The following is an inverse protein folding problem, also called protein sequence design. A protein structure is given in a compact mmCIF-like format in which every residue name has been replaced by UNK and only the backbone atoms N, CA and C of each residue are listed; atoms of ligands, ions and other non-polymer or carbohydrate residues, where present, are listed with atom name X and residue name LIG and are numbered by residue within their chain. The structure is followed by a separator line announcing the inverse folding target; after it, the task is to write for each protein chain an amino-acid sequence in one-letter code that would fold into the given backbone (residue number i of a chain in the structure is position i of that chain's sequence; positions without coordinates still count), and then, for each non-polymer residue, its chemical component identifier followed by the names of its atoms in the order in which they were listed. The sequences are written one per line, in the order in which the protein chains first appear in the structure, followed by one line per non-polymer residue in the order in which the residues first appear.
data_IF_779318388056
#
_entry.id   IF_779318388056
#
_cell.length_a   1.000
_cell.length_b   1.000
_cell.length_c   1.000
_cell.angle_alpha   90.00
_cell.angle_beta   90.00
_cell.angle_gamma   90.00
#
_symmetry.space_group_name_H-M   'P 1'
#
loop_
_entity.id
_entity.type
_entity.pdbx_description
1 polymer ?
#
# COMPACT_ATOMS: atom_id res chain seq x y z
N UNK A 1 -21.82 7.53 18.20
CA UNK A 1 -20.25 7.76 16.85
C UNK A 1 -20.75 6.23 15.98
N UNK A 2 -20.86 6.26 14.71
CA UNK A 2 -20.87 5.54 13.90
C UNK A 2 -19.36 5.04 13.96
N UNK A 3 -18.79 3.30 14.26
CA UNK A 3 -17.57 3.09 13.99
C UNK A 3 -17.13 3.64 12.55
N UNK A 4 -15.61 4.61 12.83
CA UNK A 4 -14.79 4.50 11.08
C UNK A 4 -14.69 3.67 10.70
N UNK A 5 -15.40 3.30 9.73
CA UNK A 5 -14.76 1.83 8.63
C UNK A 5 -13.41 2.81 7.80
N UNK A 6 -12.29 1.46 8.69
CA UNK A 6 -10.98 1.51 8.02
C UNK A 6 -11.13 0.99 6.17
N UNK A 7 -11.94 0.16 6.08
CA UNK A 7 -11.58 -0.85 5.16
C UNK A 7 -13.86 -0.99 4.38
N UNK A 8 -14.06 -0.87 3.76
CA UNK A 8 -15.30 -0.76 3.30
C UNK A 8 -15.60 -2.88 3.14
N UNK A 9 -16.79 -3.02 2.72
CA UNK A 9 -17.13 -4.06 2.46
C UNK A 9 -17.55 -3.82 0.77
N UNK A 10 -17.35 -5.34 0.16
CA UNK A 10 -16.92 -4.79 -1.33
C UNK A 10 -18.40 -4.51 -1.69
N UNK A 11 -18.32 -3.28 -2.57
CA UNK A 11 -18.93 -2.72 -3.92
C UNK A 11 -19.03 -3.23 -4.91
N UNK A 12 -20.34 -3.07 -5.58
CA UNK A 12 -20.29 -3.08 -7.11
C UNK A 12 -19.34 -2.07 -7.63
N UNK A 13 -18.61 -2.05 -8.98
CA UNK A 13 -17.66 -1.05 -9.49
C UNK A 13 -18.42 0.24 -9.36
N UNK A 14 -19.39 0.11 -10.05
CA UNK A 14 -20.06 1.26 -10.69
C UNK A 14 -21.19 2.12 -9.54
N UNK A 15 -20.61 1.44 -7.80
CA UNK A 15 -20.64 2.55 -6.74
C UNK A 15 -19.70 3.29 -6.68
N UNK A 16 -18.63 3.38 -7.27
CA UNK A 16 -17.59 4.29 -7.35
C UNK A 16 -17.78 6.03 -7.87
N UNK A 17 -18.60 6.01 -8.60
CA UNK A 17 -18.79 7.37 -9.66
C UNK A 17 -20.20 7.71 -9.18
N UNK A 18 -20.71 8.14 -8.87
CA UNK A 18 -22.09 8.88 -8.27
C UNK A 18 -22.78 9.29 -10.23
N UNK A 19 -23.86 8.09 -10.69
CA UNK A 19 -24.76 8.73 -11.41
C UNK A 19 -24.96 9.90 -11.73
N UNK A 20 -25.05 11.16 -11.00
CA UNK A 20 -24.94 12.29 -11.06
C UNK A 20 -23.34 13.26 -11.78
N UNK A 21 -22.39 12.69 -11.52
CA UNK A 21 -21.29 12.93 -12.12
C UNK A 21 -20.18 12.05 -12.86
N UNK A 22 -20.68 11.45 -13.65
CA UNK A 22 -19.71 9.84 -15.08
C UNK A 22 -19.02 10.37 -14.63
N UNK A 23 -17.52 9.83 -14.89
CA UNK A 23 -16.24 9.67 -14.63
C UNK A 23 -16.02 9.05 -16.34
N UNK A 24 -15.12 10.02 -16.99
CA UNK A 24 -15.27 9.30 -19.03
C UNK A 24 -14.33 7.94 -18.67
N UNK A 25 -13.40 7.54 -17.57
CA UNK A 25 -13.29 6.22 -17.35
C UNK A 25 -14.01 5.01 -16.88
N UNK A 26 -15.17 5.51 -16.58
CA UNK A 26 -15.97 4.74 -15.93
C UNK A 26 -16.41 3.52 -16.97
N UNK A 27 -16.63 3.02 -18.24
CA UNK A 27 -16.82 2.43 -18.69
C UNK A 27 -15.45 1.06 -18.99
N UNK A 28 -14.60 2.01 -19.17
CA UNK A 28 -12.87 1.09 -18.96
C UNK A 28 -12.65 0.48 -17.88
N UNK A 29 -13.51 0.78 -16.23
CA UNK A 29 -13.43 0.39 -15.37
C UNK A 29 -14.62 -0.48 -15.41
N UNK A 30 -16.19 -0.25 -15.72
CA UNK A 30 -16.67 -1.59 -15.77
C UNK A 30 -16.78 -2.12 -16.12
N UNK A 31 -15.25 -2.64 -17.49
CA UNK A 31 -15.30 -3.48 -17.86
C UNK A 31 -14.05 -4.39 -17.87
N UNK A 32 -12.96 -3.86 -16.77
CA UNK A 32 -11.86 -4.46 -16.10
C UNK A 32 -11.66 -4.87 -14.86
N UNK A 33 -12.90 -4.38 -13.84
CA UNK A 33 -12.85 -4.61 -12.45
C UNK A 33 -14.59 -4.69 -12.36
N UNK A 34 -15.04 -6.03 -11.02
CA UNK A 34 -16.04 -6.51 -10.37
C UNK A 34 -16.76 -5.54 -9.90
N UNK A 35 -15.80 -5.30 -8.89
CA UNK A 35 -16.30 -4.59 -7.20
C UNK A 35 -15.27 -3.77 -7.16
N UNK A 36 -15.47 -3.11 -6.02
CA UNK A 36 -14.29 -2.37 -5.08
C UNK A 36 -14.49 -1.83 -3.64
N UNK A 37 -13.49 -1.65 -2.82
CA UNK A 37 -13.70 -1.20 -1.58
C UNK A 37 -12.82 -0.08 -1.14
N UNK A 38 -13.56 0.98 -0.34
CA UNK A 38 -13.32 1.94 0.03
C UNK A 38 -12.23 2.13 1.23
N UNK A 39 -10.91 2.64 1.22
CA UNK A 39 -10.47 3.02 2.19
C UNK A 39 -10.78 4.31 2.94
N UNK A 40 -10.43 4.45 4.13
CA UNK A 40 -10.16 5.86 4.98
C UNK A 40 -9.06 6.34 4.41
N UNK A 41 -9.68 7.68 3.72
CA UNK A 41 -8.14 8.65 3.34
C UNK A 41 -7.83 8.97 4.81
N UNK A 42 -6.88 9.05 5.23
CA UNK A 42 -6.22 9.11 6.60
C UNK A 42 -4.47 9.21 6.65
N UNK A 43 -4.38 9.52 4.90
CA UNK A 43 -2.87 9.12 4.82
C UNK A 43 -2.31 7.76 5.23
N UNK A 44 -2.62 6.65 5.66
CA UNK A 44 -2.57 5.10 5.40
C UNK A 44 -2.72 4.76 4.78
N UNK A 45 -3.65 4.86 3.68
CA UNK A 45 -4.73 4.51 2.73
C UNK A 45 -3.85 3.39 2.09
N UNK A 46 -2.65 4.10 1.26
CA UNK A 46 -2.16 3.26 0.46
C UNK A 46 -1.64 1.81 1.22
N UNK A 47 -0.73 1.55 2.06
CA UNK A 47 -0.27 0.98 3.05
C UNK A 47 -1.54 0.03 3.63
N UNK A 48 -2.45 0.07 3.93
CA UNK A 48 -3.88 -0.49 3.98
C UNK A 48 -4.31 -0.91 2.75
N UNK A 49 -4.77 -0.15 2.04
CA UNK A 49 -5.22 -1.46 0.70
C UNK A 49 -4.20 -2.11 -0.13
N UNK A 50 -3.18 -1.55 0.24
CA UNK A 50 -1.79 -2.46 -0.36
C UNK A 50 -2.21 -3.74 0.40
N UNK A 51 -1.78 -4.00 1.80
CA UNK A 51 -1.87 -5.27 2.60
C UNK A 51 -2.98 -5.98 2.63
N UNK A 52 -4.01 -5.38 2.41
CA UNK A 52 -5.77 -5.70 2.38
C UNK A 52 -5.69 -6.69 0.99
N UNK A 53 -5.86 -5.90 -0.14
CA UNK A 53 -5.88 -6.44 -1.51
C UNK A 53 -5.11 -7.72 -1.60
N UNK A 54 -3.35 -7.74 -1.10
CA UNK A 54 -2.90 -8.44 -1.42
C UNK A 54 -3.05 -10.11 -0.68
N UNK A 55 -3.55 -9.50 0.61
CA UNK A 55 -3.62 -10.56 1.49
C UNK A 55 -5.51 -11.56 1.02
N UNK A 56 -6.35 -10.60 0.49
CA UNK A 56 -7.72 -10.98 0.36
C UNK A 56 -7.28 -11.58 -1.71
N UNK A 57 -6.51 -11.29 -2.08
CA UNK A 57 -6.08 -11.82 -3.44
C UNK A 57 -5.40 -13.71 -3.48
N UNK A 58 -5.16 -13.76 -1.84
CA UNK A 58 -4.17 -15.02 -1.57
C UNK A 58 -4.92 -15.86 -0.48
N UNK A 59 -5.79 -15.28 -0.18
CA UNK A 59 -6.65 -15.73 1.23
C UNK A 59 -6.85 -17.40 1.00
N UNK A 60 -7.30 -18.12 -0.09
CA UNK A 60 -8.06 -19.11 -0.31
C UNK A 60 -6.37 -20.06 -0.89
N UNK A 61 -5.34 -19.59 -0.47
CA UNK A 61 -4.35 -20.30 -1.00
C UNK A 61 -3.27 -20.71 -0.16
N UNK A 62 -3.56 -21.47 1.02
CA UNK A 62 -2.15 -21.38 1.88
C UNK A 62 -1.14 -21.56 1.56
N UNK A 63 -0.41 -21.95 0.51
CA UNK A 63 0.94 -22.27 0.22
C UNK A 63 1.80 -20.84 -0.28
N UNK A 64 0.92 -19.36 -0.61
CA UNK A 64 0.79 -18.34 -0.81
C UNK A 64 0.91 -17.66 0.45
N UNK A 65 0.08 -17.80 1.31
CA UNK A 65 -0.11 -17.39 3.10
C UNK A 65 0.81 -17.53 3.64
N UNK A 66 1.37 -18.81 3.78
CA UNK A 66 2.98 -19.44 4.21
C UNK A 66 4.12 -18.55 3.50
N UNK A 67 4.03 -18.16 2.36
CA UNK A 67 4.70 -17.66 1.48
C UNK A 67 5.07 -16.04 2.37
N UNK A 68 4.04 -15.84 2.18
CA UNK A 68 3.87 -14.54 2.17
C UNK A 68 4.22 -14.01 4.11
N UNK A 69 3.72 -15.14 4.91
CA UNK A 69 4.06 -15.30 6.32
C UNK A 69 5.82 -15.37 6.43
N UNK A 70 6.58 -16.31 6.11
CA UNK A 70 7.81 -16.07 5.87
C UNK A 70 8.32 -15.27 5.38
N UNK A 71 8.26 -14.40 4.58
CA UNK A 71 8.24 -13.11 4.00
C UNK A 71 8.65 -12.29 4.68
N UNK A 72 7.53 -11.78 5.26
CA UNK A 72 7.24 -10.76 6.44
C UNK A 72 8.25 -11.36 7.69
N UNK A 73 8.59 -12.61 7.95
CA UNK A 73 9.28 -12.77 9.07
C UNK A 73 10.75 -12.59 8.40
N UNK A 74 11.08 -12.81 7.46
CA UNK A 74 12.20 -12.32 6.56
C UNK A 74 12.97 -11.24 6.59
N UNK A 75 11.46 -10.10 6.02
CA UNK A 75 11.42 -9.17 6.06
C UNK A 75 12.00 -7.76 7.10
N UNK A 76 12.33 -8.67 8.65
CA UNK A 76 13.33 -7.98 9.69
C UNK A 76 14.77 -7.89 9.57
N UNK A 77 15.17 -8.69 8.66
CA UNK A 77 16.68 -8.24 8.32
C UNK A 77 16.92 -7.47 7.10
N UNK A 78 15.66 -7.08 5.97
CA UNK A 78 15.49 -5.75 5.55
C UNK A 78 15.80 -4.74 6.48
N UNK A 79 14.98 -4.73 7.59
CA UNK A 79 15.16 -3.87 8.52
C UNK A 79 16.45 -3.52 9.05
N UNK A 80 16.98 -4.80 9.89
CA UNK A 80 18.14 -5.02 10.40
C UNK A 80 19.64 -4.13 9.62
N UNK A 81 19.62 -4.87 8.89
CA UNK A 81 20.59 -4.34 7.24
C UNK A 81 20.54 -2.40 7.40
N UNK A 82 19.80 -1.72 6.92
CA UNK A 82 19.18 -0.67 7.13
C UNK A 82 19.32 0.09 8.78
N UNK A 83 19.86 -0.61 9.82
CA UNK A 83 20.00 0.00 11.06
C UNK A 83 18.88 0.19 11.88
N UNK A 84 17.93 -0.24 11.86
CA UNK A 84 16.81 -0.29 12.81
C UNK A 84 17.16 -1.67 13.69
N UNK A 85 16.57 -1.31 14.98
CA UNK A 85 16.95 -2.00 15.77
C UNK A 85 15.54 -2.94 16.07
N UNK A 86 15.68 -4.43 16.36
CA UNK A 86 14.39 -5.39 16.18
C UNK A 86 13.39 -5.14 17.11
N UNK A 87 13.71 -4.12 18.56
CA UNK A 87 12.88 -3.82 19.57
C UNK A 87 11.75 -2.50 18.96
N UNK A 88 12.36 -2.24 17.84
CA UNK A 88 11.61 -0.98 17.16
C UNK A 88 10.38 -1.32 16.19
N UNK A 89 10.80 -2.56 15.68
CA UNK A 89 9.43 -3.19 14.38
C UNK A 89 8.98 -4.55 14.97
N UNK A 90 9.47 -5.47 16.19
CA UNK A 90 9.19 -7.02 15.95
C UNK A 90 7.42 -6.70 16.73
N UNK A 91 6.91 -5.79 17.63
CA UNK A 91 5.64 -5.99 17.57
C UNK A 91 5.18 -5.74 16.31
N UNK A 92 5.39 -4.71 15.34
CA UNK A 92 4.43 -4.76 14.08
C UNK A 92 4.75 -5.55 13.05
N UNK A 93 5.97 -6.36 12.98
CA UNK A 93 6.02 -7.49 12.50
C UNK A 93 5.22 -8.58 13.14
N UNK A 94 5.22 -8.97 14.10
CA UNK A 94 4.45 -9.74 14.94
C UNK A 94 2.65 -9.36 14.89
N UNK A 95 2.64 -8.48 14.71
CA UNK A 95 1.30 -7.85 14.10
C UNK A 95 0.71 -8.38 12.91
N UNK A 96 1.71 -8.20 11.40
CA UNK A 96 0.93 -8.69 10.47
C UNK A 96 1.11 -10.56 10.11
N UNK A 97 2.36 -11.15 11.20
CA UNK A 97 2.37 -12.40 11.13
C UNK A 97 1.50 -13.13 11.86
N UNK A 98 0.25 -12.08 12.74
CA UNK A 98 -0.43 -12.79 13.36
C UNK A 98 -1.90 -12.69 12.49
N UNK A 99 -1.97 -11.59 11.72
CA UNK A 99 -3.02 -10.85 10.59
C UNK A 99 -3.12 -12.75 9.96
N UNK A 100 -2.27 -13.00 9.01
CA UNK A 100 -2.12 -13.86 8.43
C UNK A 100 -2.41 -15.52 9.18
N UNK A 101 -1.55 -15.48 10.24
CA UNK A 101 -2.05 -16.86 10.98
C UNK A 101 -3.50 -16.80 11.31
N UNK A 102 -4.46 -15.58 11.90
CA UNK A 102 -5.79 -15.95 11.65
C UNK A 102 -6.45 -15.97 10.30
N UNK A 103 -6.13 -15.00 8.65
CA UNK A 103 -6.37 -15.94 7.82
C UNK A 103 -5.97 -17.29 7.15
N UNK A 104 -5.19 -17.98 8.14
CA UNK A 104 -4.96 -19.32 7.67
C UNK A 104 -6.03 -20.46 8.64
N UNK A 105 -6.04 -19.93 9.93
CA UNK A 105 -6.94 -20.51 10.92
C UNK A 105 -8.58 -20.73 10.74
N UNK A 106 -9.26 -19.05 10.01
CA UNK A 106 -9.97 -18.89 9.80
C UNK A 106 -10.72 -18.62 8.08
N UNK A 107 -10.97 -19.85 7.41
CA UNK A 107 -11.72 -19.71 5.76
C UNK A 107 -12.80 -18.35 5.48
N UNK A 108 -13.00 -17.97 6.44
CA UNK A 108 -13.86 -16.73 6.42
C UNK A 108 -13.23 -15.61 5.87
N UNK A 109 -13.24 -14.71 4.72
CA UNK A 109 -13.31 -13.78 4.15
C UNK A 109 -12.93 -12.60 5.06
N UNK A 110 -14.56 -12.66 5.99
CA UNK A 110 -14.69 -11.74 6.89
C UNK A 110 -13.80 -11.41 7.71
N UNK A 111 -13.04 -12.34 8.03
CA UNK A 111 -11.88 -12.54 9.34
C UNK A 111 -10.84 -11.47 8.83
N UNK A 112 -10.43 -10.86 7.91
CA UNK A 112 -9.54 -10.07 7.17
C UNK A 112 -10.15 -8.83 7.31
N UNK A 113 -11.52 -8.67 6.94
CA UNK A 113 -11.83 -7.19 7.39
C UNK A 113 -12.07 -7.02 8.23
N UNK A 114 -12.76 -7.90 9.54
CA UNK A 114 -12.33 -7.78 10.98
C UNK A 114 -11.38 -7.00 11.36
N UNK A 115 -9.95 -7.56 11.20
CA UNK A 115 -8.82 -7.53 11.26
C UNK A 115 -8.17 -6.21 11.21
N UNK A 116 -8.63 -5.91 9.87
CA UNK A 116 -8.13 -4.24 9.00
C UNK A 116 -9.40 -3.47 9.68
N UNK A 117 -10.49 -3.76 10.14
CA UNK A 117 -11.31 -2.62 10.89
C UNK A 117 -11.24 -2.21 12.46
N UNK A 118 -10.41 -3.16 13.08
CA UNK A 118 -9.65 -2.76 14.44
C UNK A 118 -8.44 -1.92 14.09
N UNK A 119 -8.65 -0.63 14.35
CA UNK A 119 -7.79 0.62 14.46
C UNK A 119 -6.07 -0.21 14.95
N UNK A 120 -5.87 -0.86 16.03
CA UNK A 120 -5.06 -1.05 16.41
C UNK A 120 -4.41 -1.96 15.89
N UNK A 121 -4.22 -2.83 15.31
CA UNK A 121 -3.76 -4.40 14.27
C UNK A 121 -3.77 -3.53 12.83
N UNK A 122 -5.30 -2.76 12.13
CA UNK A 122 -4.55 -2.18 10.86
C UNK A 122 -3.54 -1.27 11.10
N UNK A 123 -3.31 -0.15 11.65
CA UNK A 123 -2.54 1.03 13.04
C UNK A 123 -0.98 0.13 12.45
N UNK A 124 -0.77 -1.22 13.05
CA UNK A 124 0.44 -1.65 13.58
C UNK A 124 0.60 -2.43 11.97
N UNK A 125 -0.03 -3.17 11.37
CA UNK A 125 0.44 -3.56 9.87
C UNK A 125 0.77 -2.28 9.08
N UNK A 126 0.10 -0.96 8.69
CA UNK A 126 0.96 0.34 8.12
C UNK A 126 2.05 0.31 9.03
N UNK A 127 2.46 0.37 9.77
CA UNK A 127 3.57 0.98 10.29
C UNK A 127 4.77 0.09 10.37
N UNK A 128 4.04 -1.53 10.39
CA UNK A 128 5.54 -2.49 9.61
C UNK A 128 6.18 -1.65 7.90
N UNK A 129 4.69 -2.26 7.54
CA UNK A 129 4.93 -1.41 6.12
C UNK A 129 5.84 -0.45 5.45
N UNK A 130 5.93 0.95 6.40
CA UNK A 130 6.15 1.89 5.96
C UNK A 130 7.52 1.46 6.90
N UNK A 131 8.25 0.81 7.47
CA UNK A 131 9.26 0.80 7.93
C UNK A 131 9.89 -0.34 7.41
N UNK A 132 9.41 -0.84 6.67
CA UNK A 132 9.88 -1.85 5.73
C UNK A 132 10.25 -1.32 4.05
N UNK A 133 9.39 0.24 3.88
CA UNK A 133 9.51 0.59 2.82
C UNK A 133 10.51 1.72 2.92
N UNK A 134 10.62 2.42 4.26
CA UNK A 134 11.95 3.36 4.70
C UNK A 134 13.09 2.41 4.45
N UNK A 135 12.82 0.94 5.30
CA UNK A 135 14.56 0.10 4.83
C UNK A 135 14.91 -0.46 3.25
N UNK A 136 14.00 -0.31 2.98
CA UNK A 136 14.05 -0.58 1.52
C UNK A 136 14.66 0.62 0.77
N UNK A 137 14.11 1.59 0.75
CA UNK A 137 14.90 2.90 0.03
C UNK A 137 16.37 2.94 0.70
N UNK A 138 16.62 2.73 1.86
CA UNK A 138 17.62 3.21 2.68
C UNK A 138 18.70 2.42 2.04
N UNK A 139 18.35 0.63 2.00
CA UNK A 139 19.29 -0.17 1.68
C UNK A 139 19.65 -0.14 0.10
N UNK A 140 18.60 0.20 -0.81
CA UNK A 140 18.85 0.71 -2.12
C UNK A 140 19.20 2.25 -2.41
N UNK A 141 20.03 3.15 -0.94
CA UNK A 141 20.13 4.25 -1.97
C UNK A 141 20.34 4.71 -3.09
N UNK A 142 21.90 4.35 -3.52
CA UNK A 142 22.07 5.03 -5.00
C UNK A 142 21.21 4.94 -5.97
N UNK A 143 20.20 4.11 -5.85
CA UNK A 143 19.24 4.25 -6.57
C UNK A 143 18.12 5.23 -6.50
N UNK A 144 17.77 5.47 -5.35
CA UNK A 144 16.73 6.24 -5.04
C UNK A 144 17.04 7.72 -4.48
N UNK A 145 18.10 7.96 -4.44
CA UNK A 145 18.53 9.01 -3.97
C UNK A 145 18.37 10.36 -5.10
N UNK A 146 17.82 9.67 -6.30
CA UNK A 146 17.48 10.81 -7.62
C UNK A 146 16.14 10.93 -7.78
N UNK A 147 15.31 10.30 -6.47
CA UNK A 147 14.00 9.85 -6.76
C UNK A 147 12.82 10.81 -5.74
N UNK A 148 13.49 11.41 -4.63
CA UNK A 148 13.16 12.10 -3.53
C UNK A 148 13.89 13.28 -3.54
N UNK A 149 12.84 14.45 -2.90
CA UNK A 149 13.06 15.75 -2.68
C UNK A 149 13.53 16.28 -1.01
N UNK A 150 15.04 15.69 -0.98
CA UNK A 150 15.17 15.87 0.75
C UNK A 150 17.00 16.00 0.35
N UNK A 151 16.94 16.53 1.43
CA UNK A 151 18.70 16.60 1.48
C UNK A 151 19.29 14.91 1.32
N UNK A 152 18.85 13.96 1.64
CA UNK A 152 19.15 12.77 1.41
C UNK A 152 17.86 11.82 1.86
N UNK A 153 18.03 10.62 1.83
CA UNK A 153 17.42 9.66 1.66
C UNK A 153 16.63 9.23 3.38
N UNK A 154 17.71 9.55 4.06
CA UNK A 154 17.69 8.91 5.88
C UNK A 154 16.54 10.38 5.76
N UNK A 155 17.19 11.17 5.58
CA UNK A 155 15.91 12.83 5.82
C UNK A 155 14.71 12.48 5.35
N UNK A 156 14.24 12.08 4.23
CA UNK A 156 13.08 11.34 3.49
C UNK A 156 12.31 10.52 4.07
N UNK A 157 13.16 9.47 4.50
CA UNK A 157 12.49 8.27 5.38
C UNK A 157 11.96 9.02 6.27
N UNK A 158 12.73 9.53 7.43
CA UNK A 158 12.25 9.55 8.37
C UNK A 158 10.78 10.82 8.68
N UNK A 159 10.87 11.84 7.29
CA UNK A 159 9.69 12.62 7.77
C UNK A 159 8.42 12.75 6.91
N UNK A 160 8.89 11.58 6.10
CA UNK A 160 7.55 11.08 4.67
C UNK A 160 7.15 9.99 5.07
N UNK A 161 7.75 8.93 4.99
CA UNK A 161 7.70 7.65 5.41
C UNK A 161 7.35 7.12 6.52
N UNK A 162 8.02 6.81 7.16
CA UNK A 162 7.73 6.48 9.02
C UNK A 162 6.88 7.09 9.52
N UNK A 163 6.77 8.13 9.05
CA UNK A 163 5.79 9.07 9.79
C UNK A 163 4.08 8.51 9.57
N UNK A 164 3.53 8.17 10.76
CA UNK A 164 2.17 7.86 10.53
C UNK A 164 1.16 8.79 9.47
N UNK A 165 -0.09 8.66 8.89
CA UNK A 165 -1.00 9.36 8.06
C UNK A 165 -0.18 10.27 7.42
N UNK A 166 1.07 10.07 6.80
CA UNK A 166 2.09 10.88 5.83
C UNK A 166 1.40 10.24 4.21
N UNK A 167 1.25 10.75 2.94
CA UNK A 167 0.85 10.40 2.04
C UNK A 167 1.94 9.66 1.55
N UNK A 168 1.51 8.49 1.04
CA UNK A 168 2.67 7.72 0.35
C UNK A 168 2.91 8.33 -1.45
N UNK A 169 3.91 8.29 -1.50
CA UNK A 169 4.13 8.97 -2.99
C UNK A 169 4.90 7.52 -3.97
N UNK A 170 4.53 7.97 -5.34
CA UNK A 170 5.37 6.88 -6.10
C UNK A 170 6.63 5.69 -6.10
N UNK A 171 7.15 6.99 -5.42
CA UNK A 171 8.97 6.18 -4.37
C UNK A 171 8.17 4.86 -3.84
N UNK A 172 7.67 5.71 -2.60
CA UNK A 172 7.16 4.35 -1.86
C UNK A 172 6.57 3.20 -2.17
N UNK A 173 5.70 3.36 -3.08
CA UNK A 173 5.01 2.57 -3.67
C UNK A 173 6.01 1.45 -4.43
N UNK A 174 6.96 1.29 -5.32
CA UNK A 174 7.98 1.15 -5.98
C UNK A 174 8.87 0.43 -4.49
N UNK A 175 9.35 1.34 -3.94
CA UNK A 175 10.45 0.44 -2.99
C UNK A 175 9.51 -0.43 -1.74
N UNK A 176 8.28 -0.65 -1.74
CA UNK A 176 7.13 -1.36 -1.07
C UNK A 176 6.80 -2.85 -1.84
N UNK A 177 6.63 -2.37 -3.24
CA UNK A 177 6.72 -3.39 -4.24
C UNK A 177 7.60 -4.49 -4.42
N UNK A 178 9.21 -3.71 -4.44
CA UNK A 178 10.17 -4.48 -4.55
C UNK A 178 10.57 -5.47 -3.66
N UNK A 179 10.01 -4.84 -2.38
CA UNK A 179 10.54 -5.58 -1.09
C UNK A 179 10.09 -6.70 -0.65
N UNK A 180 8.61 -6.47 -1.02
CA UNK A 180 7.85 -7.80 -1.31
C UNK A 180 7.55 -8.71 -2.16
N UNK A 181 7.91 -7.90 -3.37
CA UNK A 181 8.02 -9.11 -4.87
C UNK A 181 6.42 -9.15 -4.72
N UNK A 182 5.50 -7.77 -5.04
CA UNK A 182 3.83 -7.50 -5.41
C UNK A 182 4.02 -6.92 -6.27
N UNK A 183 3.33 -7.15 -7.43
CA UNK A 183 2.96 -6.25 -8.53
C UNK A 183 1.67 -6.14 -8.03
N UNK A 184 1.75 -4.63 -8.56
CA UNK A 184 0.76 -3.66 -8.07
C UNK A 184 0.42 -3.19 -9.89
N UNK A 185 -1.74 -2.90 -9.54
CA UNK A 185 -2.14 -2.42 -10.85
C UNK A 185 -2.57 -0.92 -10.28
N UNK A 186 -2.11 0.20 -10.17
CA UNK A 186 -2.43 1.36 -10.40
C UNK A 186 -3.30 2.03 -11.28
N UNK A 187 -4.74 2.19 -11.31
CA UNK A 187 -5.50 3.10 -12.18
C UNK A 187 -5.81 4.61 -11.81
N UNK A 188 -4.54 5.78 -12.30
CA UNK A 188 -5.21 6.98 -11.74
C UNK A 188 -6.76 7.58 -12.76
N UNK A 189 -7.28 7.82 -12.18
CA UNK A 189 -8.65 8.58 -12.24
C UNK A 189 -8.69 9.97 -12.72
N UNK A 190 -7.14 10.38 -12.21
CA UNK A 190 -7.60 11.91 -13.16
C UNK A 190 -7.13 11.46 -14.17
N UNK A 191 -7.46 13.04 -15.25
CA UNK A 191 -6.95 12.96 -16.58
C UNK A 191 -8.22 13.01 -17.68
N UNK A 192 -8.91 14.21 -17.83
CA UNK A 192 -8.92 14.19 -19.13
C UNK A 192 -9.52 15.77 -19.81
N UNK A 193 -8.36 16.20 -19.26
CA UNK A 193 -8.45 17.88 -19.31
C UNK A 193 -7.01 18.12 -19.83
N UNK A 194 -6.46 17.87 -21.07
CA UNK A 194 -5.58 18.72 -21.81
C UNK A 194 -5.60 18.94 -22.92
N UNK A 195 -5.92 19.65 -23.46
CA UNK A 195 -5.38 20.48 -24.94
C UNK A 195 -4.11 20.27 -24.89
N UNK A 196 -3.17 19.22 -25.13
CA UNK A 196 -1.51 18.90 -24.86
C UNK A 196 -1.13 20.55 -25.50
N UNK A 197 -0.19 21.14 -24.33
CA UNK A 197 0.40 22.75 -25.30
C UNK A 197 0.85 22.03 -27.03
N UNK A 198 1.18 23.26 -27.67
CA UNK A 198 1.16 22.99 -29.39
C UNK A 198 2.84 22.54 -29.14
N UNK A 199 3.32 21.98 -29.72
CA UNK A 199 4.52 21.44 -29.86
C UNK A 199 5.28 22.50 -29.43
N UNK A 200 6.34 22.42 -28.74
CA UNK A 200 7.62 23.82 -28.73
C UNK A 200 8.43 23.43 -29.73
N UNK A 201 8.89 24.73 -30.20
CA UNK A 201 10.00 24.90 -31.26
C UNK A 201 11.35 23.78 -31.33
N UNK A 202 11.94 23.18 -31.78
CA UNK A 202 13.09 22.62 -32.36
C UNK A 202 13.93 24.40 -32.56
N UNK A 203 14.77 23.87 -31.31
CA UNK A 203 16.18 24.90 -31.81
C UNK A 203 17.13 24.15 -33.05
N UNK A 204 17.08 25.37 -33.88
CA UNK A 204 18.31 25.26 -34.75
C UNK A 204 19.79 25.11 -33.94
N UNK A 205 20.74 24.27 -34.81
CA UNK A 205 22.22 24.28 -33.89
C UNK A 205 22.73 25.32 -33.74
#
# INVERSE_FOLDING_TARGET
MAAVCLVSCKEDISTLVSAENPHPKQKDLDGQFFGVRKILGDGNCFYRAFCFAYLESIFHIPRALERFKQKIIQSGQVLAVAGFEESSFIHHLDTVVNVVEECQADEQESTLLKLFNDSAVSDGVVQYLRLLTSAHLQNFADFFCNFVEAPDLQVYCRQEVEVMAMECDHVDILALSQALDVGLHIVSLEGDHHPGPPPEPLLPV
#
